data_IF_497053709545
#
_entry.id   IF_497053709545
#
_cell.length_a   1.000
_cell.length_b   1.000
_cell.length_c   1.000
_cell.angle_alpha   90.00
_cell.angle_beta   90.00
_cell.angle_gamma   90.00
#
_symmetry.space_group_name_H-M   'P 1'
#
loop_
_entity.id
_entity.type
_entity.pdbx_description
1 polymer ?
#
# COMPACT_ATOMS: atom_id res chain seq x y z
N UNK A 1 1.89 -1.65 33.86
CA UNK A 1 0.59 -1.42 32.81
C UNK A 1 0.73 -3.11 31.63
N UNK A 2 1.06 -3.92 32.46
CA UNK A 2 1.39 -5.55 32.06
C UNK A 2 -0.27 -5.97 32.04
N UNK A 3 -1.06 -5.53 32.90
CA UNK A 3 -2.51 -6.45 33.29
C UNK A 3 -3.44 -6.62 32.26
N UNK A 4 -3.42 -5.61 30.96
CA UNK A 4 -4.06 -5.98 30.05
C UNK A 4 -4.25 -7.31 28.98
N UNK A 5 -3.04 -7.27 28.63
CA UNK A 5 -2.57 -8.16 28.13
C UNK A 5 -2.62 -9.38 28.47
N UNK A 6 -2.68 -9.64 30.12
CA UNK A 6 -2.63 -11.17 30.65
C UNK A 6 -4.24 -11.49 30.23
N UNK A 7 -5.40 -10.76 30.62
CA UNK A 7 -6.83 -11.19 30.33
C UNK A 7 -7.41 -11.44 29.14
N UNK A 8 -6.84 -10.88 28.08
CA UNK A 8 -7.22 -11.96 26.82
C UNK A 8 -6.57 -13.48 27.00
N UNK A 9 -7.89 -14.55 26.36
CA UNK A 9 -7.00 -15.99 26.05
C UNK A 9 -6.07 -15.68 25.04
N UNK A 10 -5.14 -16.77 25.37
CA UNK A 10 -3.63 -17.27 24.53
C UNK A 10 -4.27 -17.13 23.22
N UNK A 11 -5.37 -17.73 22.48
CA UNK A 11 -5.87 -17.40 21.27
C UNK A 11 -6.08 -16.60 20.70
N UNK A 12 -7.00 -15.24 21.67
CA UNK A 12 -6.72 -14.35 21.08
C UNK A 12 -5.70 -13.45 21.43
N UNK A 13 -5.02 -13.45 21.93
CA UNK A 13 -3.65 -12.93 22.31
C UNK A 13 -2.58 -13.11 20.86
N UNK A 14 -2.65 -13.90 20.56
CA UNK A 14 -1.79 -14.73 19.08
C UNK A 14 -2.74 -14.14 17.59
N UNK A 15 -4.23 -13.90 17.75
CA UNK A 15 -4.60 -12.84 17.19
C UNK A 15 -4.52 -11.49 16.83
N UNK A 16 -4.14 -10.85 18.08
CA UNK A 16 -4.26 -9.88 18.57
C UNK A 16 -2.62 -9.40 17.88
N UNK A 17 -1.56 -10.48 18.19
CA UNK A 17 -0.15 -10.28 17.51
C UNK A 17 -0.14 -10.15 16.06
N UNK A 18 -0.93 -11.43 15.27
CA UNK A 18 -1.10 -11.08 14.07
C UNK A 18 -1.92 -10.02 13.42
N UNK A 19 -2.69 -9.22 14.08
CA UNK A 19 -3.46 -7.82 13.73
C UNK A 19 -2.27 -6.89 13.79
N UNK A 20 -0.98 -7.15 14.91
CA UNK A 20 -0.78 -6.20 15.04
C UNK A 20 0.63 -5.33 13.12
N UNK A 21 0.51 -7.12 13.73
CA UNK A 21 1.89 -7.43 12.64
C UNK A 21 1.34 -6.68 11.19
N UNK A 22 0.34 -7.61 10.76
CA UNK A 22 -0.68 -7.26 9.33
C UNK A 22 -0.86 -5.73 9.78
N UNK A 23 -0.94 -4.78 10.29
CA UNK A 23 -1.17 -3.75 10.21
C UNK A 23 0.30 -2.91 9.67
N UNK A 24 1.32 -3.38 10.71
CA UNK A 24 2.74 -2.62 10.45
C UNK A 24 3.15 -2.99 9.08
N UNK A 25 2.86 -4.28 8.46
CA UNK A 25 3.05 -5.00 7.25
C UNK A 25 2.47 -3.73 5.62
N UNK A 26 0.98 -3.47 6.29
CA UNK A 26 0.36 -2.58 5.37
C UNK A 26 0.83 -0.86 5.53
N UNK A 27 1.34 -0.88 6.69
CA UNK A 27 1.95 0.60 6.29
C UNK A 27 2.92 0.78 6.02
N UNK A 28 4.02 -0.36 6.20
CA UNK A 28 5.13 -0.28 4.94
C UNK A 28 4.68 -0.47 3.24
N UNK A 29 3.82 -1.11 3.18
CA UNK A 29 3.14 -0.81 1.97
C UNK A 29 2.82 0.34 1.20
N UNK A 30 2.07 0.84 2.13
CA UNK A 30 1.71 2.18 1.78
C UNK A 30 2.74 2.74 1.19
N UNK A 31 3.46 3.18 2.38
CA UNK A 31 4.72 3.90 2.83
C UNK A 31 5.72 3.29 1.10
N UNK A 32 6.06 2.61 0.83
CA UNK A 32 6.57 2.14 -0.40
C UNK A 32 5.83 2.20 -1.56
N UNK A 33 4.43 1.73 -1.91
CA UNK A 33 3.56 1.46 -3.16
C UNK A 33 3.61 3.67 -3.01
N UNK A 34 3.32 4.73 -2.02
CA UNK A 34 3.00 6.05 -2.52
C UNK A 34 4.60 6.37 -3.08
N UNK A 35 5.60 6.17 -2.23
CA UNK A 35 6.78 6.57 -3.28
C UNK A 35 7.10 5.93 -4.40
N UNK A 36 6.79 4.55 -5.11
CA UNK A 36 7.14 4.15 -6.29
C UNK A 36 5.67 4.86 -7.37
N UNK A 37 4.54 5.16 -6.38
CA UNK A 37 3.82 5.90 -7.69
C UNK A 37 4.05 6.95 -8.03
N UNK A 38 5.00 7.99 -6.54
CA UNK A 38 5.36 9.22 -7.19
C UNK A 38 6.46 9.66 -8.02
N UNK A 39 7.22 8.46 -7.50
CA UNK A 39 8.82 8.28 -8.54
C UNK A 39 8.63 7.67 -10.21
N UNK A 40 7.09 6.71 -10.97
CA UNK A 40 7.29 6.39 -11.42
C UNK A 40 6.38 7.75 -12.52
N UNK A 41 5.37 8.40 -11.67
CA UNK A 41 4.64 9.61 -12.26
C UNK A 41 5.57 10.45 -12.75
N UNK A 42 6.67 11.08 -11.32
CA UNK A 42 7.85 11.78 -12.10
C UNK A 42 8.42 11.67 -13.58
N UNK A 43 9.04 10.18 -13.32
CA UNK A 43 9.66 9.74 -14.95
C UNK A 43 8.99 9.89 -15.85
N UNK A 44 7.61 9.85 -16.03
CA UNK A 44 6.74 10.40 -16.75
C UNK A 44 6.51 11.77 -17.42
N UNK A 45 7.49 12.64 -16.90
CA UNK A 45 7.48 13.94 -16.88
C UNK A 45 8.85 13.87 -18.12
N UNK A 46 10.32 13.19 -17.47
CA UNK A 46 11.33 12.60 -18.30
C UNK A 46 11.14 11.87 -19.41
N UNK A 47 10.07 11.09 -19.33
CA UNK A 47 10.12 10.13 -20.69
C UNK A 47 9.12 11.24 -21.55
N UNK A 48 8.04 12.06 -21.34
CA UNK A 48 7.47 12.90 -22.30
C UNK A 48 8.76 14.18 -22.95
N UNK A 49 9.78 14.04 -21.66
CA UNK A 49 10.53 15.61 -22.41
C UNK A 49 11.23 14.73 -23.38
N UNK A 50 12.05 13.81 -23.10
CA UNK A 50 12.69 12.41 -24.10
C UNK A 50 12.24 12.37 -25.57
N UNK A 51 10.83 12.02 -25.63
CA UNK A 51 10.31 12.29 -26.42
C UNK A 51 10.50 13.33 -27.34
N UNK A 52 9.98 14.49 -26.97
CA UNK A 52 10.26 15.59 -27.44
C UNK A 52 11.50 16.20 -28.38
N UNK A 53 12.76 15.65 -27.43
CA UNK A 53 13.88 15.78 -28.12
C UNK A 53 14.39 14.97 -28.97
N UNK A 54 13.93 13.70 -29.25
CA UNK A 54 13.98 12.67 -30.54
C UNK A 54 13.92 13.43 -31.69
N UNK A 55 14.43 12.95 -32.94
CA UNK A 55 14.06 13.34 -34.31
C UNK A 55 12.63 13.09 -34.76
N UNK A 56 12.23 13.67 -34.76
CA UNK A 56 11.12 13.33 -35.78
C UNK A 56 10.97 11.96 -37.24
N UNK A 57 12.09 11.98 -37.21
CA UNK A 57 12.93 11.02 -38.54
C UNK A 57 12.87 9.54 -37.86
N UNK A 58 13.35 9.44 -36.35
CA UNK A 58 13.03 8.15 -35.62
C UNK A 58 12.24 7.78 -35.22
N UNK A 59 11.03 7.40 -36.42
CA UNK A 59 9.79 6.95 -36.16
C UNK A 59 9.77 5.96 -34.62
N UNK A 60 10.57 4.57 -34.81
CA UNK A 60 10.90 3.51 -34.12
C UNK A 60 10.89 3.94 -32.51
N UNK A 61 11.99 5.30 -32.34
CA UNK A 61 12.38 5.04 -31.02
C UNK A 61 11.19 6.42 -30.45
N UNK A 62 10.24 7.31 -31.60
CA UNK A 62 8.94 7.68 -30.89
C UNK A 62 7.89 6.55 -30.26
N UNK A 63 7.71 5.82 -30.95
CA UNK A 63 7.18 4.35 -31.03
C UNK A 63 7.48 3.64 -29.32
N UNK A 64 8.79 3.28 -29.32
CA UNK A 64 9.13 2.99 -28.02
C UNK A 64 9.33 3.61 -27.03
N UNK A 65 9.54 4.81 -26.64
CA UNK A 65 9.49 5.84 -25.54
C UNK A 65 7.53 5.82 -25.54
N UNK A 66 6.46 6.14 -26.36
CA UNK A 66 5.02 6.21 -26.34
C UNK A 66 4.57 4.89 -25.28
N UNK A 67 4.83 3.19 -25.89
CA UNK A 67 5.33 2.07 -25.23
C UNK A 67 5.86 2.68 -23.42
N UNK A 68 6.35 3.18 -23.39
CA UNK A 68 7.29 3.32 -22.00
C UNK A 68 6.33 4.70 -21.19
N UNK A 69 5.70 5.89 -22.05
CA UNK A 69 5.06 6.14 -21.30
C UNK A 69 3.58 5.38 -20.86
N UNK A 70 2.91 4.68 -21.59
CA UNK A 70 1.73 3.89 -21.55
C UNK A 70 1.84 3.01 -20.44
N UNK A 71 3.12 2.28 -20.27
CA UNK A 71 3.41 0.94 -19.22
C UNK A 71 3.93 1.73 -17.81
N UNK A 72 4.37 3.17 -17.93
CA UNK A 72 4.55 3.97 -16.68
C UNK A 72 3.38 4.72 -15.82
N UNK A 73 2.31 5.25 -16.61
CA UNK A 73 1.02 5.10 -16.62
C UNK A 73 0.16 4.38 -15.83
N UNK A 74 0.49 2.90 -16.58
CA UNK A 74 -0.51 2.07 -16.10
C UNK A 74 0.38 1.56 -14.69
N UNK A 75 1.51 2.03 -14.56
CA UNK A 75 1.92 0.85 -13.46
C UNK A 75 1.74 1.62 -12.07
N UNK A 76 2.24 3.51 -12.46
CA UNK A 76 1.94 4.33 -11.33
C UNK A 76 0.17 4.23 -10.85
N UNK A 77 -0.64 4.14 -11.57
CA UNK A 77 -2.17 4.00 -11.40
C UNK A 77 -2.29 2.20 -10.22
N UNK A 78 -1.55 1.30 -11.13
CA UNK A 78 -1.78 0.02 -10.43
C UNK A 78 -0.86 -0.20 -8.88
N UNK A 79 0.51 0.93 -9.18
CA UNK A 79 1.07 0.55 -7.50
C UNK A 79 0.02 1.58 -7.09
N UNK A 80 -0.72 2.64 -7.05
CA UNK A 80 -1.52 3.18 -5.92
C UNK A 80 -3.11 2.40 -5.88
N UNK A 81 -2.68 1.52 -6.25
CA UNK A 81 -4.16 0.86 -5.83
C UNK A 81 -3.47 -0.18 -4.49
N UNK A 82 -2.53 -0.43 -4.31
CA UNK A 82 -1.87 -1.30 -3.55
C UNK A 82 -2.05 -0.18 -1.82
N UNK A 83 -2.23 1.04 -2.05
CA UNK A 83 -2.45 2.23 -1.50
C UNK A 83 -4.28 2.32 -0.59
N UNK A 84 -4.59 1.61 -1.94
CA UNK A 84 -5.75 2.07 -1.33
C UNK A 84 -6.71 0.41 -1.23
N UNK A 85 -5.72 -0.31 -1.14
CA UNK A 85 -6.31 -1.76 -0.63
C UNK A 85 -5.60 -1.86 0.96
N UNK A 86 -4.22 -1.61 0.61
CA UNK A 86 -3.56 -1.64 2.00
C UNK A 86 -4.44 -0.65 3.36
N UNK A 87 -5.02 0.35 2.89
CA UNK A 87 -5.54 1.29 3.74
C UNK A 87 -6.69 0.62 4.35
N UNK A 88 -8.01 0.13 3.45
CA UNK A 88 -8.66 -0.73 3.76
C UNK A 88 -8.59 -1.91 5.04
N UNK A 89 -7.44 -2.72 4.67
CA UNK A 89 -6.53 -3.68 5.26
C UNK A 89 -6.62 -3.18 6.89
N UNK A 90 -6.00 -2.04 6.44
CA UNK A 90 -5.54 -1.09 8.03
C UNK A 90 -6.96 -0.77 9.00
N UNK A 91 -8.00 -0.43 8.43
CA UNK A 91 -9.19 -0.22 8.64
C UNK A 91 -10.15 -1.75 9.21
N UNK A 92 -9.61 -2.40 8.65
CA UNK A 92 -10.34 -3.79 9.27
C UNK A 92 -9.56 -4.33 9.75
N UNK A 93 -8.12 -4.20 9.88
CA UNK A 93 -7.38 -4.86 11.28
C UNK A 93 -7.56 -4.31 12.59
N UNK A 94 -7.80 -2.98 12.38
CA UNK A 94 -8.21 -1.81 13.54
C UNK A 94 -9.42 -2.38 13.93
N UNK A 95 -11.21 -2.56 13.21
CA UNK A 95 -11.83 -2.66 13.47
C UNK A 95 -12.29 -4.28 14.18
N UNK A 96 -11.05 -5.12 13.67
CA UNK A 96 -11.09 -6.64 14.22
C UNK A 96 -10.54 -6.55 15.63
N UNK A 97 -9.59 -5.78 15.63
CA UNK A 97 -8.93 -5.46 17.35
C UNK A 97 -10.22 -4.90 18.42
N UNK A 98 -10.43 -3.74 18.08
CA UNK A 98 -11.39 -3.47 18.87
C UNK A 98 -12.75 -4.20 18.98
N UNK A 99 -13.43 -5.30 18.03
CA UNK A 99 -14.00 -6.39 18.39
C UNK A 99 -13.37 -7.41 19.27
N UNK A 100 -12.50 -7.81 19.44
CA UNK A 100 -11.88 -8.37 19.99
C UNK A 100 -11.65 -8.11 21.82
N UNK A 101 -11.45 -6.84 21.94
CA UNK A 101 -11.13 -6.18 22.83
C UNK A 101 -12.38 -6.25 23.60
N UNK A 102 -13.71 -5.44 22.72
CA UNK A 102 -14.97 -5.03 23.44
C UNK A 102 -15.60 -6.35 23.87
N UNK A 103 -15.36 -7.47 23.38
CA UNK A 103 -16.09 -8.90 23.59
C UNK A 103 -15.05 -9.22 25.06
N UNK A 104 -14.10 -9.42 24.87
CA UNK A 104 -13.36 -9.87 26.47
C UNK A 104 -13.84 -8.46 27.10
N UNK A 105 -13.93 -7.27 27.26
CA UNK A 105 -14.69 -6.41 28.35
C UNK A 105 -15.98 -6.65 28.83
N UNK A 106 -17.04 -7.24 27.30
CA UNK A 106 -18.14 -7.74 28.09
C UNK A 106 -18.52 -9.27 28.76
N UNK A 107 -17.42 -9.75 28.55
CA UNK A 107 -17.24 -11.39 29.49
C UNK A 107 -16.58 -11.09 30.60
N UNK A 108 -16.37 -9.58 31.24
CA UNK A 108 -15.54 -9.30 32.34
C UNK A 108 -16.76 -8.75 33.40
N UNK A 109 -17.79 -8.65 32.94
CA UNK A 109 -19.08 -8.23 33.58
C UNK A 109 -20.24 -9.08 33.87
#
# INVERSE_FOLDING_TARGET
>A
PNDAEEALKPEEKRAELALRRAHVSNAWAIRAATASSFFTRSSLRWLRHLRNTIPASNIRAHQDVTKLIAAAEFSADTIFNVVKFSSRAIASQIAARRLLWVRHWQADV
#
